data_IF_514106214972
#
_entry.id   IF_514106214972
#
_cell.length_a   1.000
_cell.length_b   1.000
_cell.length_c   1.000
_cell.angle_alpha   90.00
_cell.angle_beta   90.00
_cell.angle_gamma   90.00
#
_symmetry.space_group_name_H-M   'P 1'
#
loop_
_entity.id
_entity.type
_entity.pdbx_description
1 polymer ?
#
# COMPACT_ATOMS: atom_id res chain seq x y z
N UNK A 1 -18.78 -9.72 -2.28
CA UNK A 1 -18.15 -10.99 -1.33
C UNK A 1 -17.19 -10.31 -0.51
N UNK A 2 -16.84 -10.54 0.37
CA UNK A 2 -15.73 -10.74 1.26
C UNK A 2 -14.95 -11.48 0.94
N UNK A 3 -13.50 -10.77 0.70
CA UNK A 3 -12.80 -12.36 0.66
C UNK A 3 -11.66 -12.55 2.03
N UNK A 4 -12.10 -14.00 2.21
CA UNK A 4 -11.37 -14.56 3.21
C UNK A 4 -9.96 -14.31 3.63
N UNK A 5 -9.56 -13.19 2.72
CA UNK A 5 -7.51 -12.81 2.60
C UNK A 5 -7.21 -11.89 1.86
N UNK A 6 -5.95 -10.96 1.87
CA UNK A 6 -5.92 -10.57 0.49
C UNK A 6 -6.08 -10.65 -0.87
N UNK A 7 -6.28 -10.41 -1.74
CA UNK A 7 -6.44 -10.91 -2.99
C UNK A 7 -4.47 -10.78 -3.89
N UNK A 8 -4.28 -10.43 -3.53
CA UNK A 8 -2.70 -10.32 -3.68
C UNK A 8 -1.92 -11.11 -2.54
N UNK A 9 -1.45 -12.16 -3.10
CA UNK A 9 -0.02 -12.55 -2.41
C UNK A 9 1.15 -11.67 -1.96
N UNK A 10 1.63 -11.37 -0.67
CA UNK A 10 2.49 -10.20 -0.35
C UNK A 10 3.54 -11.27 -1.42
N UNK A 11 4.17 -12.32 -1.52
CA UNK A 11 4.92 -12.67 -2.26
C UNK A 11 5.23 -11.85 -4.12
N UNK A 12 4.10 -12.54 -4.80
CA UNK A 12 3.67 -11.69 -5.69
C UNK A 12 4.15 -9.90 -5.71
N UNK A 13 3.49 -9.03 -4.80
CA UNK A 13 3.77 -8.07 -4.36
C UNK A 13 5.33 -7.24 -4.34
N UNK A 14 5.85 -8.38 -3.71
CA UNK A 14 7.21 -8.25 -3.67
C UNK A 14 8.19 -8.63 -4.86
N UNK A 15 7.46 -9.53 -5.50
CA UNK A 15 8.50 -9.91 -6.77
C UNK A 15 7.98 -8.26 -8.17
N UNK A 16 6.52 -7.82 -8.18
CA UNK A 16 6.73 -6.75 -8.83
C UNK A 16 7.66 -5.28 -8.18
N UNK A 17 7.58 -5.45 -6.53
CA UNK A 17 8.51 -3.51 -6.02
C UNK A 17 9.94 -4.51 -6.97
N UNK A 18 10.38 -5.56 -6.84
CA UNK A 18 11.72 -5.84 -7.23
C UNK A 18 12.16 -5.30 -8.87
N UNK A 19 10.91 -5.37 -9.36
CA UNK A 19 11.16 -4.96 -11.05
C UNK A 19 11.36 -3.36 -10.99
N UNK A 20 10.41 -2.88 -9.80
CA UNK A 20 10.57 -1.28 -10.00
C UNK A 20 9.44 -0.85 -10.30
N UNK A 21 8.17 -1.77 -10.53
CA UNK A 21 7.18 -1.18 -11.11
C UNK A 21 5.90 -1.00 -10.05
N UNK A 22 6.37 0.23 -9.24
CA UNK A 22 5.72 0.58 -8.09
C UNK A 22 5.10 1.98 -8.67
N UNK A 23 3.93 2.15 -8.82
CA UNK A 23 3.75 3.28 -9.07
C UNK A 23 2.24 4.14 -8.18
N UNK A 24 2.24 5.65 -7.68
CA UNK A 24 1.28 5.78 -6.55
C UNK A 24 0.17 6.67 -7.50
N UNK A 25 -0.41 6.76 -7.18
CA UNK A 25 -1.63 8.25 -7.56
C UNK A 25 -0.72 9.42 -6.96
N UNK A 26 -1.01 11.01 -7.39
CA UNK A 26 -1.11 11.72 -6.89
C UNK A 26 -0.77 12.29 -5.88
N UNK A 27 -2.17 11.68 -5.25
CA UNK A 27 -2.47 11.80 -3.59
C UNK A 27 -1.69 10.82 -2.91
N UNK A 28 -1.36 9.43 -3.02
CA UNK A 28 -0.49 8.51 -2.37
C UNK A 28 0.71 9.48 -2.46
N UNK A 29 1.02 9.80 -3.74
CA UNK A 29 2.29 10.38 -3.89
C UNK A 29 2.57 12.03 -2.99
N UNK A 30 1.84 12.54 -2.52
CA UNK A 30 1.78 13.80 -2.04
C UNK A 30 1.94 13.41 -0.14
N UNK A 31 1.06 12.44 -0.19
CA UNK A 31 0.97 11.89 1.46
C UNK A 31 2.17 11.52 1.93
N UNK A 32 2.82 10.46 0.99
CA UNK A 32 4.37 10.22 1.17
C UNK A 32 5.23 11.10 1.71
N UNK A 33 5.33 12.13 0.77
CA UNK A 33 6.09 13.37 0.96
C UNK A 33 6.12 14.00 2.18
N UNK A 34 4.51 14.47 2.66
CA UNK A 34 4.08 14.70 3.69
C UNK A 34 4.77 14.06 5.17
N UNK A 35 5.12 12.72 5.10
CA UNK A 35 5.48 12.15 6.14
C UNK A 35 6.58 12.46 6.08
N UNK A 36 7.51 12.88 4.93
CA UNK A 36 8.83 13.27 4.91
C UNK A 36 9.59 11.64 4.54
N UNK A 37 8.96 11.14 3.45
CA UNK A 37 9.68 9.91 3.13
C UNK A 37 10.37 10.46 1.57
N UNK A 38 10.87 9.44 1.13
CA UNK A 38 11.87 9.18 -0.50
C UNK A 38 10.34 7.92 -0.74
N UNK A 39 10.50 8.03 -2.21
CA UNK A 39 9.55 7.21 -2.76
C UNK A 39 10.23 5.61 -2.69
N UNK A 40 11.49 5.57 -2.52
CA UNK A 40 11.89 4.34 -2.26
C UNK A 40 11.87 3.96 -0.85
N UNK A 41 11.69 4.93 0.11
CA UNK A 41 11.65 4.48 1.89
C UNK A 41 9.70 4.03 1.78
N UNK A 42 8.82 5.10 1.05
CA UNK A 42 7.47 4.76 0.66
C UNK A 42 7.35 2.98 -0.07
N UNK A 43 7.96 3.02 -1.09
CA UNK A 43 8.14 1.93 -1.75
C UNK A 43 8.34 0.86 -0.51
N UNK A 44 9.48 0.70 0.30
CA UNK A 44 9.96 -0.40 1.39
C UNK A 44 9.18 -0.32 2.55
N UNK A 45 8.46 0.52 2.87
CA UNK A 45 7.06 0.15 3.78
C UNK A 45 5.89 -0.73 3.51
N UNK A 46 6.26 -0.84 2.31
CA UNK A 46 4.72 -2.09 1.43
C UNK A 46 5.24 -3.48 1.47
N UNK A 47 6.69 -3.07 0.93
CA UNK A 47 7.39 -4.40 0.86
C UNK A 47 7.47 -5.22 2.06
N UNK A 48 7.86 -4.43 2.80
CA UNK A 48 8.44 -5.43 4.46
C UNK A 48 6.90 -5.41 5.23
N UNK A 49 5.43 -5.28 4.30
CA UNK A 49 4.43 -5.86 4.48
C UNK A 49 4.26 -6.82 5.52
N UNK A 50 3.37 -7.51 6.54
CA UNK A 50 3.16 -8.71 7.35
C UNK A 50 1.47 -9.07 6.83
N UNK A 51 0.88 -10.26 6.66
CA UNK A 51 -0.56 -10.89 6.72
C UNK A 51 -1.09 -10.49 7.75
N UNK A 52 -0.59 -9.93 8.79
CA UNK A 52 -1.54 -9.58 9.98
C UNK A 52 -1.74 -8.01 9.98
N UNK A 53 -1.00 -7.56 9.04
CA UNK A 53 -1.64 -6.34 8.45
C UNK A 53 -2.65 -5.58 7.60
N UNK A 54 -3.09 -6.77 6.92
CA UNK A 54 -4.13 -7.07 6.36
C UNK A 54 -4.88 -6.48 7.23
N UNK A 55 -6.19 -5.45 6.74
CA UNK A 55 -7.56 -5.58 7.02
C UNK A 55 -8.47 -5.99 5.99
N UNK A 56 -8.60 -5.80 5.24
CA UNK A 56 -9.72 -6.43 3.73
C UNK A 56 -9.45 -5.93 2.90
N UNK A 57 -10.07 -6.41 1.51
CA UNK A 57 -10.57 -6.11 0.39
C UNK A 57 -11.50 -4.92 0.07
N UNK A 58 -11.14 -3.85 -0.56
CA UNK A 58 -12.48 -3.00 -0.72
C UNK A 58 -12.67 -2.97 -2.60
N UNK A 59 -14.24 -3.23 -2.82
CA UNK A 59 -14.40 -2.97 -4.16
C UNK A 59 -15.53 -1.84 -4.31
N UNK A 60 -15.08 -1.02 -5.12
CA UNK A 60 -16.42 0.19 -5.12
C UNK A 60 -16.41 -0.58 -6.88
N UNK A 61 -17.88 -0.05 -6.53
CA UNK A 61 -18.56 -0.36 -8.04
C UNK A 61 -17.81 0.07 -9.43
N UNK A 62 -17.53 -1.22 -10.17
CA UNK A 62 -16.75 -1.46 -11.79
C UNK A 62 -15.57 -1.21 -11.24
N UNK A 63 -15.00 -0.60 -10.31
CA UNK A 63 -13.36 -0.81 -10.11
C UNK A 63 -12.94 -2.38 -9.44
N UNK A 64 -11.53 -2.69 -10.01
CA UNK A 64 -10.94 -3.74 -9.41
C UNK A 64 -10.57 -3.58 -7.95
N UNK A 65 -11.26 -4.76 -7.09
CA UNK A 65 -10.69 -4.58 -5.87
C UNK A 65 -9.43 -4.16 -5.17
N UNK A 66 -9.76 -3.40 -4.02
CA UNK A 66 -8.36 -2.95 -3.99
C UNK A 66 -7.71 -4.13 -2.52
N UNK A 67 -6.24 -4.11 -1.90
CA UNK A 67 -6.09 -4.65 -0.60
C UNK A 67 -5.94 -3.50 0.32
N UNK A 68 -6.55 -3.27 1.25
CA UNK A 68 -5.98 -2.46 2.63
C UNK A 68 -5.29 -3.07 3.65
N UNK A 69 -3.97 -2.16 4.29
CA UNK A 69 -3.01 -2.27 5.10
C UNK A 69 -3.19 -1.57 6.33
N UNK A 70 -2.87 -1.76 7.47
CA UNK A 70 -2.58 -1.06 8.54
C UNK A 70 -1.40 -1.46 9.09
N UNK A 71 -0.40 -0.94 8.89
CA UNK A 71 1.06 -1.14 9.48
C UNK A 71 0.91 -1.71 10.83
N UNK A 72 1.93 -2.26 11.39
CA UNK A 72 2.57 -2.02 12.55
C UNK A 72 3.12 -0.26 13.01
N UNK A 73 3.46 0.07 14.15
CA UNK A 73 3.75 1.47 14.20
C UNK A 73 5.37 1.63 13.90
N UNK A 74 5.60 2.10 12.78
CA UNK A 74 6.85 2.70 12.30
C UNK A 74 7.15 3.64 12.12
N UNK A 75 8.63 4.31 12.36
CA UNK A 75 9.13 5.56 12.30
C UNK A 75 9.08 6.55 11.08
N UNK A 76 8.31 7.30 11.08
CA UNK A 76 8.57 8.33 9.83
C UNK A 76 9.15 9.31 10.37
N UNK A 77 10.07 9.91 8.99
CA UNK A 77 10.58 11.71 9.27
C UNK A 77 9.87 12.66 10.11
N UNK A 78 8.69 12.98 9.44
CA UNK A 78 7.65 13.66 10.03
C UNK A 78 7.51 14.15 11.47
N UNK A 79 7.70 13.13 11.78
CA UNK A 79 6.95 12.20 13.29
C UNK A 79 7.38 12.06 14.33
N UNK A 80 7.19 12.80 15.59
CA UNK A 80 8.08 12.19 16.95
C UNK A 80 8.38 10.87 17.19
N UNK A 81 7.16 10.47 17.13
CA UNK A 81 6.84 8.74 17.68
C UNK A 81 6.43 8.01 16.06
N UNK A 82 6.53 6.41 16.70
CA UNK A 82 6.26 5.52 15.71
C UNK A 82 4.71 5.71 15.25
N UNK A 83 4.60 6.09 13.77
CA UNK A 83 2.70 5.50 13.78
C UNK A 83 2.73 4.44 12.68
N UNK A 84 1.37 4.15 13.04
CA UNK A 84 0.60 3.37 11.95
C UNK A 84 0.36 4.14 10.61
N UNK A 85 0.62 3.35 9.69
CA UNK A 85 0.16 3.98 9.00
C UNK A 85 -0.94 3.11 7.39
N UNK A 86 -1.89 3.76 7.01
CA UNK A 86 -2.71 3.09 6.10
C UNK A 86 -2.25 2.62 4.66
N UNK A 87 -1.88 1.95 4.34
CA UNK A 87 -1.52 1.52 2.78
C UNK A 87 -2.55 0.67 1.72
N UNK A 88 -2.92 1.61 1.04
CA UNK A 88 -3.82 0.63 0.04
C UNK A 88 -3.40 0.92 -1.28
N UNK A 89 -3.35 -1.19 -2.17
CA UNK A 89 -3.45 -1.15 -3.27
C UNK A 89 -4.10 -1.83 -3.84
N UNK A 90 -3.87 -1.54 -5.47
CA UNK A 90 -4.17 -3.04 -5.91
C UNK A 90 -3.07 -3.73 -7.19
N UNK A 91 -3.24 -4.40 -8.12
CA UNK A 91 -2.44 -4.92 -9.23
C UNK A 91 -3.52 -4.82 -10.26
N UNK A 92 -3.65 -3.61 -11.03
CA UNK A 92 -4.00 -3.40 -12.92
C UNK A 92 -4.44 -4.68 -13.65
N UNK A 93 -5.31 -4.87 -13.71
CA UNK A 93 -5.63 -6.08 -15.08
C UNK A 93 -6.87 -5.74 -16.03
N UNK A 94 -7.26 -5.70 -17.21
CA UNK A 94 -5.84 -6.55 -18.00
C UNK A 94 -5.17 -5.81 -18.38
N UNK A 95 -3.77 -6.06 -18.50
CA UNK A 95 -1.94 -5.94 -18.36
C UNK A 95 -1.99 -5.63 -19.77
N UNK A 96 -1.65 -3.90 -20.00
CA UNK A 96 -0.60 -3.71 -20.32
C UNK A 96 0.83 -3.93 -20.21
N UNK A 97 1.22 -3.59 -18.85
CA UNK A 97 2.15 -3.56 -18.16
C UNK A 97 1.77 -4.38 -16.51
N UNK A 98 2.68 -4.84 -16.00
CA UNK A 98 2.42 -5.74 -14.71
C UNK A 98 2.59 -4.48 -13.96
N UNK A 99 2.37 -4.37 -12.68
CA UNK A 99 2.51 -3.15 -12.06
C UNK A 99 2.05 -2.55 -10.75
N UNK A 100 2.14 -2.27 -9.64
CA UNK A 100 1.68 -2.37 -8.26
C UNK A 100 0.79 -1.18 -8.18
N UNK A 101 -0.54 -0.07 -7.90
CA UNK A 101 -0.68 1.04 -8.17
C UNK A 101 -1.15 0.84 -6.45
N UNK A 102 -0.37 1.88 -5.67
CA UNK A 102 -0.81 2.51 -4.58
C UNK A 102 -2.10 3.84 -4.82
N UNK A 103 -2.76 3.53 -4.21
CA UNK A 103 -3.71 4.60 -3.75
C UNK A 103 -4.14 5.32 -2.84
N UNK A 104 -3.87 4.88 -1.65
CA UNK A 104 -3.53 5.45 -0.09
C UNK A 104 -2.17 5.20 0.21
N UNK A 105 -1.87 6.52 0.90
CA UNK A 105 -0.58 5.91 1.98
C UNK A 105 -0.31 7.05 2.85
N UNK A 106 -1.28 6.79 3.85
CA UNK A 106 -1.07 7.85 4.77
C UNK A 106 -0.98 7.55 6.48
N UNK A 107 -0.72 8.27 7.53
CA UNK A 107 -1.21 7.87 8.55
C UNK A 107 -2.37 6.83 9.13
N UNK A 108 -2.74 6.44 9.56
CA UNK A 108 -3.84 5.38 9.90
C UNK A 108 -4.26 6.39 11.03
N UNK A 109 -5.26 7.07 10.87
CA UNK A 109 -6.33 7.45 12.32
C UNK A 109 -6.80 6.07 12.43
N UNK A 110 -5.95 6.11 13.85
CA UNK A 110 -7.00 4.43 14.42
C UNK A 110 -7.93 4.74 15.11
N UNK A 111 -9.15 4.26 14.56
CA UNK A 111 -10.32 4.14 15.48
C UNK A 111 -10.50 4.29 16.54
#
# INVERSE_FOLDING_TARGET
MEHAGPLYALAEVRQIIATGKVTFSMDAEADYQELGLSKEEAIECINVLLPSEYRRSLSYEKQQPFDDYVTNPQKVPSEPRPVQLYIKFRIPSPRSVYYLYVTSFHKSNSL
#
